data_IF_111695787397
#
_entry.id   IF_111695787397
#
_cell.length_a   1.000
_cell.length_b   1.000
_cell.length_c   1.000
_cell.angle_alpha   90.00
_cell.angle_beta   90.00
_cell.angle_gamma   90.00
#
_symmetry.space_group_name_H-M   'P 1'
#
loop_
_entity.id
_entity.type
_entity.pdbx_description
1 polymer ?
#
# COMPACT_ATOMS: atom_id res chain seq x y z
N UNK A 1 1.78 -16.71 15.74
CA UNK A 1 0.66 -15.79 15.19
C UNK A 1 0.18 -14.59 16.29
N UNK A 2 -0.36 -15.43 17.49
CA UNK A 2 -0.77 -14.79 18.11
C UNK A 2 -0.25 -14.01 19.10
N UNK A 3 0.78 -14.22 19.44
CA UNK A 3 2.00 -13.00 20.51
C UNK A 3 2.04 -11.66 19.29
N UNK A 4 2.19 -11.33 17.75
CA UNK A 4 2.41 -10.44 16.90
C UNK A 4 1.47 -9.35 16.87
N UNK A 5 -0.06 -10.13 16.95
CA UNK A 5 -1.25 -9.22 16.37
C UNK A 5 -1.73 -8.67 18.37
N UNK A 6 -1.15 -8.98 19.25
CA UNK A 6 -1.70 -8.71 20.51
C UNK A 6 -0.23 -7.20 20.32
N UNK A 7 0.83 -7.39 20.45
CA UNK A 7 1.81 -6.60 20.12
C UNK A 7 1.01 -5.34 19.40
N UNK A 8 1.15 -5.31 17.81
CA UNK A 8 -0.07 -4.49 17.00
C UNK A 8 -0.99 -3.97 17.68
N UNK A 9 -2.20 -3.93 18.11
CA UNK A 9 -2.86 -3.50 19.14
C UNK A 9 -2.71 -2.56 20.25
N UNK A 10 -1.37 -2.78 20.38
CA UNK A 10 -0.72 -2.20 21.71
C UNK A 10 0.13 -0.39 20.72
N UNK A 11 0.04 -0.56 19.81
CA UNK A 11 0.65 -0.10 19.05
C UNK A 11 -0.28 1.13 18.65
N UNK A 12 -0.13 2.39 18.71
CA UNK A 12 -1.00 3.73 18.58
C UNK A 12 -0.74 4.27 17.01
N UNK A 13 0.31 4.19 17.07
CA UNK A 13 0.81 4.39 15.16
C UNK A 13 -0.20 4.05 14.11
N UNK A 14 -0.45 4.86 13.04
CA UNK A 14 -1.19 4.71 12.07
C UNK A 14 -0.46 3.63 10.82
N UNK A 15 -1.20 2.92 10.64
CA UNK A 15 -0.21 1.79 10.02
C UNK A 15 -0.78 1.96 8.51
N UNK A 16 -0.04 1.94 7.35
CA UNK A 16 -0.36 2.29 6.16
C UNK A 16 0.45 1.13 5.45
N UNK A 17 -0.37 0.01 4.56
CA UNK A 17 0.29 -0.99 4.08
C UNK A 17 0.20 -0.44 2.30
N UNK A 18 1.24 -0.80 1.80
CA UNK A 18 1.56 -0.66 0.40
C UNK A 18 1.57 -1.93 -0.33
N UNK A 19 1.11 -2.37 -1.49
CA UNK A 19 1.42 -3.20 -2.49
C UNK A 19 1.06 -2.84 -3.88
N UNK A 20 2.01 -3.74 -4.57
CA UNK A 20 1.57 -3.59 -6.26
C UNK A 20 2.52 -4.43 -6.84
N UNK A 21 2.91 -4.49 -7.92
CA UNK A 21 3.87 -5.44 -9.09
C UNK A 21 5.04 -4.63 -9.02
N UNK A 22 4.85 -3.55 -9.45
CA UNK A 22 6.18 -2.63 -9.40
C UNK A 22 6.10 -1.08 -8.36
N UNK A 23 7.44 -0.73 -8.15
CA UNK A 23 7.57 0.29 -7.67
C UNK A 23 6.97 0.53 -6.49
N UNK A 24 6.35 -0.57 -5.57
CA UNK A 24 6.38 -0.43 -3.91
C UNK A 24 7.29 -0.30 -2.98
N UNK A 25 8.96 -0.45 -3.39
CA UNK A 25 9.62 0.45 -2.54
C UNK A 25 10.15 1.85 -3.13
N UNK A 26 9.87 2.15 -3.92
CA UNK A 26 10.05 3.47 -4.49
C UNK A 26 8.96 4.39 -3.64
N UNK A 27 7.23 3.85 -3.97
CA UNK A 27 6.61 4.46 -3.38
C UNK A 27 6.36 4.23 -1.69
N UNK A 28 7.25 2.99 -1.20
CA UNK A 28 6.89 2.99 0.06
C UNK A 28 8.39 4.38 0.94
N UNK A 29 9.35 4.13 -0.07
CA UNK A 29 10.06 5.42 0.53
C UNK A 29 9.90 6.59 0.11
N UNK A 30 9.25 7.29 -0.27
CA UNK A 30 8.33 8.92 -1.34
C UNK A 30 7.40 8.90 -0.41
N UNK A 31 6.63 7.59 0.55
CA UNK A 31 5.11 8.34 1.59
C UNK A 31 6.39 8.25 2.81
N UNK A 32 7.40 7.45 2.82
CA UNK A 32 7.92 7.50 4.46
C UNK A 32 8.68 8.77 4.20
N UNK A 33 9.27 9.46 3.31
CA UNK A 33 10.50 10.78 3.64
C UNK A 33 9.02 11.55 3.38
N UNK A 34 7.78 11.98 2.84
CA UNK A 34 6.94 13.09 3.40
C UNK A 34 6.37 12.94 4.86
N UNK A 35 6.09 11.74 5.22
CA UNK A 35 5.67 12.04 6.65
C UNK A 35 6.66 12.28 7.65
N UNK A 36 8.24 11.79 7.03
CA UNK A 36 9.14 11.97 8.28
C UNK A 36 9.70 13.67 8.16
N UNK A 37 9.07 14.45 7.10
CA UNK A 37 9.29 16.00 7.79
C UNK A 37 8.60 16.34 9.02
N UNK A 38 7.42 15.58 9.42
CA UNK A 38 6.98 16.31 10.51
C UNK A 38 6.94 15.01 11.50
N UNK A 39 6.92 13.96 11.53
CA UNK A 39 6.15 12.86 12.31
C UNK A 39 7.61 11.87 12.31
N UNK A 40 7.83 11.03 13.34
CA UNK A 40 8.27 10.02 13.26
C UNK A 40 8.09 8.67 13.06
N UNK A 41 8.29 8.08 12.00
CA UNK A 41 7.89 7.59 11.23
C UNK A 41 8.64 6.04 10.58
N UNK A 42 8.10 5.18 10.89
CA UNK A 42 8.45 3.87 10.85
C UNK A 42 8.40 3.12 9.76
N UNK A 43 9.30 2.42 8.77
CA UNK A 43 9.30 2.06 7.59
C UNK A 43 9.81 0.25 7.27
N UNK A 44 9.50 -0.49 6.32
CA UNK A 44 10.02 -1.67 5.92
C UNK A 44 11.12 -1.25 5.53
N UNK A 45 12.60 -1.62 6.19
CA UNK A 45 13.51 -2.06 5.60
C UNK A 45 13.60 -2.86 4.71
N UNK A 46 14.59 -2.55 3.99
CA UNK A 46 15.07 -3.34 2.86
C UNK A 46 13.95 -4.23 2.19
N UNK A 47 14.05 -5.83 1.97
CA UNK A 47 13.45 -6.55 2.11
C UNK A 47 12.38 -7.70 2.94
N UNK A 48 12.20 -6.93 4.25
CA UNK A 48 11.23 -7.76 5.42
C UNK A 48 10.20 -7.28 4.81
N UNK A 49 9.37 -7.20 3.87
CA UNK A 49 8.05 -7.45 3.53
C UNK A 49 7.66 -8.44 3.06
N UNK A 50 7.95 -9.88 3.79
CA UNK A 50 7.29 -11.27 3.76
C UNK A 50 6.62 -11.40 4.93
N UNK A 51 6.42 -13.01 5.41
CA UNK A 51 5.65 -13.41 6.66
C UNK A 51 6.65 -13.66 7.42
N UNK A 52 8.01 -13.37 7.38
CA UNK A 52 8.74 -13.86 8.08
C UNK A 52 9.62 -12.18 8.67
N UNK A 53 9.94 -11.45 7.54
CA UNK A 53 10.41 -10.11 7.45
C UNK A 53 9.60 -9.27 8.72
N UNK A 54 8.43 -8.93 7.43
CA UNK A 54 7.39 -8.00 7.99
C UNK A 54 6.97 -7.99 9.88
N UNK A 55 6.37 -9.60 10.46
CA UNK A 55 6.58 -9.41 11.65
C UNK A 55 7.46 -9.06 12.59
N UNK A 56 8.97 -9.82 12.49
CA UNK A 56 9.86 -8.95 13.21
C UNK A 56 10.22 -7.39 13.39
N UNK A 57 10.21 -7.29 12.08
CA UNK A 57 9.72 -5.31 11.73
C UNK A 57 9.20 -5.11 12.89
N UNK A 58 7.49 -5.58 12.99
CA UNK A 58 6.26 -4.75 13.67
C UNK A 58 6.72 -4.97 15.29
N UNK A 59 7.05 -6.09 15.90
CA UNK A 59 7.91 -6.48 17.07
C UNK A 59 8.69 -5.38 17.69
N UNK A 60 10.12 -5.09 16.77
CA UNK A 60 10.65 -4.02 17.14
C UNK A 60 10.33 -2.47 17.09
N UNK A 61 9.43 -2.48 16.75
CA UNK A 61 8.27 -1.15 16.96
C UNK A 61 8.09 -0.24 18.06
N UNK A 62 7.99 0.59 18.60
CA UNK A 62 7.13 1.20 19.92
C UNK A 62 6.44 2.69 19.71
N UNK A 63 5.78 2.63 20.72
CA UNK A 63 5.18 3.96 20.74
C UNK A 63 5.23 4.95 20.27
N UNK A 64 6.71 5.67 20.39
CA UNK A 64 7.52 6.89 19.61
C UNK A 64 7.03 7.10 18.37
N UNK A 65 6.52 5.70 17.51
CA UNK A 65 6.36 5.94 16.00
C UNK A 65 4.64 6.56 15.94
N UNK A 66 4.46 8.02 14.98
CA UNK A 66 3.64 7.80 14.83
C UNK A 66 2.96 7.53 13.72
N UNK A 67 3.75 7.27 12.73
CA UNK A 67 3.84 6.45 11.30
C UNK A 67 4.00 5.00 10.76
N UNK A 68 3.92 3.99 10.39
CA UNK A 68 4.51 3.14 10.02
C UNK A 68 3.80 3.01 8.43
N UNK A 69 4.98 2.68 7.17
CA UNK A 69 5.27 2.83 6.28
C UNK A 69 5.16 0.78 5.97
N UNK A 70 4.33 -0.12 5.48
CA UNK A 70 4.94 -1.02 5.38
C UNK A 70 4.28 -1.54 4.40
N UNK A 71 6.16 -2.27 3.13
CA UNK A 71 5.47 -2.60 2.15
C UNK A 71 5.18 -4.16 2.16
N UNK A 72 4.33 -5.12 1.54
CA UNK A 72 3.56 -5.94 1.31
C UNK A 72 4.36 -6.91 -0.01
N UNK A 73 4.64 -7.63 0.15
CA UNK A 73 5.40 -8.22 -0.80
C UNK A 73 4.24 -9.97 -0.89
N UNK A 74 4.24 -10.44 -2.32
CA UNK A 74 3.66 -11.80 -2.18
C UNK A 74 4.37 -12.23 -3.69
N UNK A 75 4.38 -13.72 -3.76
CA UNK A 75 4.66 -14.82 -4.60
C UNK A 75 3.87 -15.66 -5.11
N UNK A 76 3.04 -15.32 -4.52
CA UNK A 76 1.49 -16.86 -4.03
C UNK A 76 0.19 -15.90 -3.57
N UNK A 77 -0.73 -16.84 -3.98
CA UNK A 77 -2.33 -16.14 -3.25
C UNK A 77 -1.95 -16.36 -1.51
N UNK A 78 -2.79 -15.61 -0.70
CA UNK A 78 -2.75 -15.95 0.21
C UNK A 78 -1.41 -14.93 1.20
N UNK A 79 -0.36 -14.38 0.50
CA UNK A 79 0.93 -13.86 1.29
C UNK A 79 0.40 -12.76 1.69
N UNK A 80 0.06 -11.37 0.89
CA UNK A 80 -0.87 -10.46 1.21
C UNK A 80 -1.64 -10.70 2.26
N UNK A 81 -2.80 -11.58 2.45
CA UNK A 81 -3.74 -11.84 3.28
C UNK A 81 -3.32 -12.06 4.79
N UNK A 82 -2.31 -12.90 4.45
CA UNK A 82 -1.52 -13.24 5.96
C UNK A 82 -0.69 -11.52 6.43
N UNK A 83 -0.16 -10.96 5.69
CA UNK A 83 0.43 -9.71 5.78
C UNK A 83 -0.39 -8.76 6.75
N UNK A 84 -1.59 -8.41 6.02
CA UNK A 84 -2.39 -7.76 6.36
C UNK A 84 -3.47 -8.09 7.84
N UNK A 85 -3.20 -9.60 7.89
CA UNK A 85 -3.86 -10.23 9.14
C UNK A 85 -2.78 -10.02 10.52
N UNK A 86 -1.77 -9.25 9.97
CA UNK A 86 -0.58 -9.19 11.35
C UNK A 86 -0.40 -7.50 11.39
N UNK A 87 -0.68 -6.67 10.32
CA UNK A 87 -0.49 -5.34 10.27
C UNK A 87 -1.59 -4.59 10.81
N UNK A 88 -2.71 -4.93 10.61
CA UNK A 88 -3.94 -4.19 10.61
C UNK A 88 -3.79 -3.09 10.40
N UNK A 89 -3.87 -2.75 8.92
CA UNK A 89 -3.58 -1.40 7.99
C UNK A 89 -4.83 -0.94 8.22
N UNK A 90 -4.42 0.99 8.98
CA UNK A 90 -5.29 1.68 9.24
C UNK A 90 -5.92 2.54 7.13
N UNK A 91 -4.69 2.58 6.62
CA UNK A 91 -4.55 2.90 5.07
C UNK A 91 -3.81 1.82 4.11
N UNK A 92 -4.51 1.50 3.11
CA UNK A 92 -3.77 0.56 1.80
C UNK A 92 -3.93 1.22 1.43
N UNK A 93 -2.87 1.14 -0.09
CA UNK A 93 -2.54 1.42 -1.17
C UNK A 93 -2.14 0.49 -2.08
N UNK A 94 -2.65 0.26 -3.13
CA UNK A 94 -2.42 -0.51 -4.40
C UNK A 94 -2.28 -0.02 -5.09
N UNK A 95 -0.66 -0.26 -5.55
CA UNK A 95 -0.32 1.25 -6.77
C UNK A 95 -0.43 -0.03 -8.29
N UNK A 96 -0.44 -0.36 -8.85
CA UNK A 96 -0.32 -1.82 -9.54
C UNK A 96 -0.19 -3.26 -9.75
N UNK A 97 -1.19 -3.63 -10.78
CA UNK A 97 -0.87 -4.91 -11.03
C UNK A 97 -0.50 -5.39 -12.48
N UNK A 98 1.12 -5.60 -12.53
CA UNK A 98 1.68 -6.17 -13.98
C UNK A 98 2.47 -7.54 -13.51
N UNK A 99 2.23 -8.51 -14.91
CA UNK A 99 3.02 -9.66 -14.86
C UNK A 99 3.79 -10.05 -14.37
N UNK A 100 4.34 -10.40 -13.13
CA UNK A 100 5.55 -10.87 -12.00
C UNK A 100 4.94 -12.09 -11.47
N UNK A 101 5.88 -13.05 -11.01
CA UNK A 101 5.63 -14.14 -10.64
C UNK A 101 4.48 -15.03 -10.82
N UNK A 102 4.58 -15.14 -12.03
CA UNK A 102 3.53 -15.77 -12.87
C UNK A 102 3.03 -17.56 -12.62
N UNK A 103 4.55 -18.02 -12.14
CA UNK A 103 4.54 -19.51 -11.69
C UNK A 103 3.57 -19.70 -10.32
N UNK A 104 3.47 -18.26 -9.21
CA UNK A 104 3.13 -18.36 -8.59
C UNK A 104 1.79 -18.19 -8.35
N UNK A 105 1.20 -16.98 -9.33
CA UNK A 105 -0.22 -16.90 -9.63
C UNK A 105 -0.76 -17.30 -10.56
N UNK A 106 -0.08 -18.08 -11.45
CA UNK A 106 -0.73 -18.32 -12.79
C UNK A 106 -1.56 -17.12 -14.11
N UNK A 107 -1.45 -16.47 -13.66
CA UNK A 107 -2.13 -14.86 -14.15
C UNK A 107 -2.27 -14.11 -13.91
N UNK A 108 -2.41 -12.82 -14.80
CA UNK A 108 -2.34 -11.64 -14.26
C UNK A 108 -3.48 -11.08 -13.21
N UNK A 109 -4.61 -11.79 -13.69
CA UNK A 109 -5.86 -11.73 -12.79
C UNK A 109 -5.46 -12.58 -11.47
N UNK A 110 -4.69 -13.07 -11.38
CA UNK A 110 -4.25 -14.16 -10.06
C UNK A 110 -3.75 -13.07 -9.43
N UNK A 111 -2.43 -12.59 -9.86
CA UNK A 111 -1.58 -11.18 -9.65
C UNK A 111 -2.78 -10.20 -8.95
N UNK A 112 -3.63 -9.59 -9.90
CA UNK A 112 -4.51 -8.56 -9.44
C UNK A 112 -5.46 -8.81 -7.92
N UNK A 113 -6.05 -10.49 -8.20
CA UNK A 113 -6.65 -10.92 -6.84
C UNK A 113 -5.74 -11.18 -5.82
N UNK A 114 -4.06 -11.32 -5.68
CA UNK A 114 -3.26 -11.50 -4.62
C UNK A 114 -3.12 -10.13 -4.38
N UNK A 115 -2.99 -8.86 -4.68
CA UNK A 115 -3.21 -7.56 -4.85
C UNK A 115 -4.51 -7.18 -3.52
N UNK A 116 -5.23 -7.50 -4.56
CA UNK A 116 -7.13 -6.67 -3.56
C UNK A 116 -6.80 -7.87 -2.54
N UNK A 117 -5.81 -9.08 -2.12
CA UNK A 117 -5.89 -9.24 -0.39
C UNK A 117 -5.85 -8.24 0.53
N UNK A 118 -4.83 -7.18 0.21
CA UNK A 118 -4.84 -5.92 1.23
C UNK A 118 -6.02 -5.37 1.61
N UNK A 119 -6.73 -5.59 0.70
CA UNK A 119 -8.09 -4.98 1.10
C UNK A 119 -9.23 -6.16 1.81
N UNK A 120 -8.84 -6.85 1.95
CA UNK A 120 -9.61 -8.27 3.02
C UNK A 120 -8.82 -8.66 4.14
N UNK A 121 -8.71 -7.86 4.78
CA UNK A 121 -7.67 -7.80 6.13
C UNK A 121 -9.16 -8.44 7.15
N UNK A 122 -8.59 -9.21 8.17
CA UNK A 122 -9.51 -9.15 9.42
C UNK A 122 -9.89 -8.06 10.40
N UNK A 123 -9.60 -6.93 9.72
CA UNK A 123 -9.78 -5.48 10.05
C UNK A 123 -9.90 -4.69 8.69
N UNK A 124 -11.28 -3.73 8.22
CA UNK A 124 -11.19 -3.59 6.98
C UNK A 124 -10.47 -1.92 7.22
N UNK A 125 -9.54 -1.32 6.56
CA UNK A 125 -8.47 -0.53 6.57
C UNK A 125 -9.86 0.86 6.04
N UNK A 126 -9.64 1.60 6.85
CA UNK A 126 -10.22 3.17 6.94
C UNK A 126 -10.50 3.21 5.10
N UNK A 127 -9.24 3.38 4.89
CA UNK A 127 -8.60 4.42 3.92
C UNK A 127 -8.42 3.38 2.46
N UNK A 128 -8.94 3.36 1.45
CA UNK A 128 -8.26 2.45 0.34
C UNK A 128 -7.50 3.53 -1.04
N UNK A 129 -6.48 3.30 -0.98
CA UNK A 129 -5.83 4.69 -2.23
C UNK A 129 -6.03 3.78 -3.61
N UNK A 130 -6.15 3.56 -4.26
CA UNK A 130 -6.17 2.59 -5.55
C UNK A 130 -6.07 3.51 -7.14
N UNK A 131 -5.04 2.54 -8.02
CA UNK A 131 -4.84 3.50 -9.20
C UNK A 131 -5.91 3.42 -10.16
N UNK A 132 -6.50 4.27 -10.50
CA UNK A 132 -7.63 4.51 -11.38
C UNK A 132 -7.28 4.37 -12.95
N UNK A 133 -5.79 4.39 -13.07
CA UNK A 133 -5.52 3.83 -14.48
C UNK A 133 -5.02 2.46 -14.71
N UNK A 134 -5.55 1.57 -13.07
CA UNK A 134 -4.82 0.18 -13.66
C UNK A 134 -5.84 -0.58 -14.39
N UNK A 135 -6.00 -1.46 -15.10
CA UNK A 135 -7.02 -2.10 -15.74
C UNK A 135 -7.97 -3.33 -14.41
N UNK A 136 -7.30 -3.28 -13.33
CA UNK A 136 -7.64 -4.04 -12.36
C UNK A 136 -8.53 -2.95 -11.60
N UNK A 137 -8.65 -2.03 -11.69
CA UNK A 137 -9.53 -1.13 -10.52
C UNK A 137 -10.59 -1.46 -10.17
N UNK A 138 -11.24 -1.63 -11.04
CA UNK A 138 -12.69 -2.25 -10.99
C UNK A 138 -13.09 -3.03 -9.53
N UNK A 139 -12.29 -3.95 -10.01
CA UNK A 139 -12.21 -5.36 -8.68
C UNK A 139 -11.29 -4.89 -7.80
N UNK A 140 -10.45 -3.88 -7.72
CA UNK A 140 -10.29 -3.31 -6.26
C UNK A 140 -11.18 -2.42 -5.65
N UNK A 141 -12.38 -2.13 -6.40
CA UNK A 141 -12.61 -0.66 -6.32
C UNK A 141 -14.41 -1.86 -4.93
N UNK A 142 -14.58 -2.72 -5.96
CA UNK A 142 -15.41 -3.70 -5.53
C UNK A 142 -14.76 -4.52 -3.89
N UNK A 143 -13.98 -4.73 -3.96
CA UNK A 143 -13.38 -5.62 -3.11
C UNK A 143 -13.07 -4.59 -1.77
N UNK A 144 -13.06 -3.24 -1.84
CA UNK A 144 -12.75 -1.85 -1.18
C UNK A 144 -14.55 -1.70 -0.48
N UNK A 145 -15.21 -2.27 -0.67
CA UNK A 145 -16.43 -1.85 -0.50
C UNK A 145 -17.30 -1.31 0.52
N UNK A 146 -16.15 -1.19 1.69
CA UNK A 146 -16.32 -0.98 3.08
C UNK A 146 -15.17 -0.10 3.83
N UNK A 147 -14.41 0.35 2.67
CA UNK A 147 -13.41 1.59 3.11
C UNK A 147 -13.65 2.87 2.63
N UNK A 148 -12.93 3.80 2.56
CA UNK A 148 -13.65 5.26 1.96
C UNK A 148 -12.44 4.98 0.68
N UNK A 149 -12.55 4.66 -0.26
CA UNK A 149 -12.45 5.12 -1.43
C UNK A 149 -11.29 6.67 -1.99
N UNK A 150 -9.87 6.63 -1.98
CA UNK A 150 -9.06 7.64 -2.90
C UNK A 150 -8.62 7.16 -3.99
N UNK A 151 -8.95 7.70 -4.81
CA UNK A 151 -8.05 7.22 -6.29
C UNK A 151 -7.06 8.46 -7.28
N UNK A 152 -6.11 7.62 -7.39
CA UNK A 152 -5.07 8.46 -7.79
C UNK A 152 -4.84 8.42 -9.38
N UNK A 153 -4.58 8.46 -10.01
CA UNK A 153 -4.39 8.32 -12.02
C UNK A 153 -3.64 9.69 -12.45
N UNK A 154 -3.28 9.23 -14.38
CA UNK A 154 -2.88 10.19 -14.93
C UNK A 154 -4.08 10.87 -15.71
N UNK A 155 -5.35 11.18 -15.15
CA UNK A 155 -6.37 12.13 -15.71
C UNK A 155 -7.42 12.27 -14.69
N UNK A 156 -8.75 13.19 -15.09
CA UNK A 156 -9.15 13.77 -14.38
C UNK A 156 -10.49 12.55 -13.79
N UNK A 157 -10.19 11.33 -14.17
CA UNK A 157 -11.56 10.16 -14.04
C UNK A 157 -10.99 9.81 -12.45
N UNK A 158 -9.68 10.37 -12.26
CA UNK A 158 -9.05 9.89 -10.56
C UNK A 158 -9.61 11.15 -9.31
N UNK A 159 -9.71 10.86 -8.35
CA UNK A 159 -9.80 11.94 -7.49
C UNK A 159 -8.46 12.81 -7.36
N UNK A 160 -7.17 12.37 -7.77
CA UNK A 160 -6.05 12.83 -7.57
C UNK A 160 -5.21 12.52 -9.11
N UNK A 161 -4.93 13.90 -9.41
CA UNK A 161 -4.62 13.95 -10.92
C UNK A 161 -3.46 14.88 -11.07
N UNK A 162 -2.43 15.00 -11.68
CA UNK A 162 -2.03 15.82 -12.34
C UNK A 162 -2.25 16.82 -13.70
N UNK A 163 -1.77 18.11 -13.83
CA UNK A 163 -2.23 18.46 -14.99
C UNK A 163 -1.15 19.58 -15.35
N UNK A 164 -1.30 19.67 -16.70
CA UNK A 164 -0.47 20.88 -17.21
C UNK A 164 0.89 20.12 -17.12
N UNK A 165 1.74 19.17 -17.39
CA UNK A 165 2.93 18.32 -17.17
C UNK A 165 3.05 18.74 -18.50
N UNK A 166 4.70 19.14 -17.94
CA UNK A 166 6.04 19.71 -18.55
C UNK A 166 7.06 18.56 -18.13
N UNK A 167 7.41 17.51 -19.19
CA UNK A 167 8.30 16.33 -19.89
C UNK A 167 9.94 17.07 -19.65
N UNK A 168 11.29 17.62 -18.82
CA UNK A 168 12.06 17.94 -19.49
C UNK A 168 12.58 16.75 -19.35
N UNK A 169 14.23 17.30 -19.72
CA UNK A 169 15.59 16.23 -19.77
C UNK A 169 15.59 15.93 -17.92
N UNK A 170 15.63 16.45 -17.04
CA UNK A 170 16.33 16.29 -15.96
C UNK A 170 15.12 16.09 -15.07
N UNK A 171 14.13 17.03 -15.38
CA UNK A 171 13.19 17.38 -14.34
C UNK A 171 11.13 17.45 -15.25
N UNK A 172 10.54 17.04 -14.61
CA UNK A 172 8.71 17.37 -14.91
C UNK A 172 8.63 18.04 -13.65
N UNK A 173 7.25 19.01 -14.50
CA UNK A 173 6.64 19.35 -13.69
C UNK A 173 5.14 19.85 -13.90
N UNK A 174 4.55 19.60 -12.91
CA UNK A 174 2.66 19.41 -13.33
C UNK A 174 2.14 20.37 -12.27
N UNK A 175 1.13 20.25 -12.31
CA UNK A 175 0.45 20.71 -10.96
C UNK A 175 -0.61 19.41 -10.66
N UNK A 176 -0.85 19.37 -9.28
CA UNK A 176 -1.19 18.18 -8.72
C UNK A 176 -2.57 19.07 -8.59
N UNK A 177 -4.01 18.31 -9.20
CA UNK A 177 -5.32 18.23 -8.80
C UNK A 177 -5.42 17.23 -7.56
N UNK A 178 -6.27 17.56 -6.77
CA UNK A 178 -6.90 17.22 -5.52
C UNK A 178 -7.84 17.48 -5.19
N UNK A 179 -8.89 17.04 -4.02
CA UNK A 179 -10.55 17.10 -3.79
C UNK A 179 -10.41 18.46 -3.13
N UNK A 180 -9.46 18.75 -2.30
CA UNK A 180 -9.20 20.49 -1.82
C UNK A 180 -8.78 21.12 -2.75
N UNK A 181 -8.57 20.91 -3.91
CA UNK A 181 -7.89 22.14 -4.66
C UNK A 181 -6.62 21.58 -5.44
#
# INVERSE_FOLDING_TARGET
>A
MYKRQVWRKRLSSVFIGITGSNGKTTLKEMVSTCFSQNHKTFNTAGNYNNDIGMPLMILDMNNTYEYAVLEMGASKPGDIKYLVDVAYPDVVLINNAAPAHLDGFKSINGVANAKGEILQGKVTPKFAILNHDDSFYNLWAEMASNSEIMTFGSNSDAMIYPERISLEKNYSSFDLRTPKG
#
